data_IF_821897133051
#
_entry.id   IF_821897133051
#
_cell.length_a   1.000
_cell.length_b   1.000
_cell.length_c   1.000
_cell.angle_alpha   90.00
_cell.angle_beta   90.00
_cell.angle_gamma   90.00
#
_symmetry.space_group_name_H-M   'P 1'
#
loop_
_entity.id
_entity.type
_entity.pdbx_description
1 polymer ?
#
# COMPACT_ATOMS: atom_id res chain seq x y z
N UNK A 1 -65.23 -24.23 8.12
CA UNK A 1 -63.70 -23.28 7.83
C UNK A 1 -63.29 -22.08 9.18
N UNK A 2 -62.26 -22.65 9.57
CA UNK A 2 -61.54 -22.16 10.30
C UNK A 2 -60.32 -21.79 9.83
N UNK A 3 -60.30 -20.16 10.07
CA UNK A 3 -58.67 -19.66 9.54
C UNK A 3 -58.25 -20.17 11.29
N UNK A 4 -56.76 -20.27 10.99
CA UNK A 4 -55.58 -19.78 11.66
C UNK A 4 -53.93 -19.71 10.97
N UNK A 5 -53.15 -18.42 11.35
CA UNK A 5 -52.76 -17.89 10.49
C UNK A 5 -50.94 -18.78 10.54
N UNK A 6 -50.60 -18.08 8.86
CA UNK A 6 -49.34 -18.28 8.94
C UNK A 6 -48.50 -18.20 9.59
N UNK A 7 -47.45 -18.74 11.05
CA UNK A 7 -46.87 -18.17 11.07
C UNK A 7 -45.54 -18.46 10.79
N UNK A 8 -45.04 -16.72 9.66
CA UNK A 8 -43.98 -16.68 9.11
C UNK A 8 -42.71 -16.28 10.16
N UNK A 9 -41.75 -17.05 10.43
CA UNK A 9 -40.71 -17.28 11.47
C UNK A 9 -39.90 -16.37 10.65
N UNK A 10 -39.69 -14.88 11.65
CA UNK A 10 -38.35 -14.51 10.81
C UNK A 10 -37.58 -14.84 11.31
N UNK A 11 -36.80 -15.10 10.41
CA UNK A 11 -35.65 -15.62 10.48
C UNK A 11 -34.61 -14.06 10.43
N UNK A 12 -34.36 -13.99 12.05
CA UNK A 12 -33.34 -12.43 11.78
C UNK A 12 -31.81 -13.31 11.44
N UNK A 13 -31.49 -12.67 10.42
CA UNK A 13 -30.37 -12.71 10.63
C UNK A 13 -29.66 -11.96 11.23
N UNK A 14 -28.84 -12.75 12.00
CA UNK A 14 -27.80 -12.30 12.63
C UNK A 14 -26.45 -12.02 12.05
N UNK A 15 -26.36 -11.03 11.06
CA UNK A 15 -24.71 -10.62 10.83
C UNK A 15 -24.27 -10.55 11.86
N UNK A 16 -23.30 -11.50 12.34
CA UNK A 16 -22.43 -11.68 12.85
C UNK A 16 -21.60 -10.55 12.71
N UNK A 17 -21.75 -9.01 13.33
CA UNK A 17 -20.69 -8.30 13.25
C UNK A 17 -19.76 -8.86 13.55
N UNK A 18 -18.22 -9.23 13.22
CA UNK A 18 -17.10 -9.61 13.48
C UNK A 18 -16.16 -8.68 14.20
N UNK A 19 -15.86 -8.85 15.61
CA UNK A 19 -15.75 -7.95 16.07
C UNK A 19 -14.22 -7.66 16.02
N UNK A 20 -14.44 -6.35 15.50
CA UNK A 20 -12.50 -5.57 15.47
C UNK A 20 -12.20 -5.86 16.38
N UNK A 21 -10.72 -7.14 16.33
CA UNK A 21 -9.73 -7.62 16.79
C UNK A 21 -8.93 -5.98 16.81
N UNK A 22 -8.47 -5.24 17.51
CA UNK A 22 -7.72 -4.15 17.79
C UNK A 22 -6.39 -4.79 17.48
N UNK A 23 -5.32 -4.13 16.63
CA UNK A 23 -4.09 -4.87 16.31
C UNK A 23 -3.40 -4.43 17.38
N UNK A 24 -2.41 -5.68 17.66
CA UNK A 24 -1.83 -5.03 19.64
C UNK A 24 -0.73 -3.68 18.92
N UNK A 25 -0.67 -2.74 20.34
CA UNK A 25 0.43 -1.53 19.58
C UNK A 25 1.83 -1.88 19.52
N UNK A 26 2.60 -3.27 20.48
CA UNK A 26 3.75 -3.84 20.43
C UNK A 26 4.03 -4.45 18.61
N UNK A 27 2.72 -5.02 18.11
CA UNK A 27 2.87 -5.81 16.67
C UNK A 27 3.15 -4.77 15.76
N UNK A 28 2.40 -3.70 16.01
CA UNK A 28 2.29 -2.71 14.97
C UNK A 28 4.33 -1.72 15.11
N UNK A 29 4.29 -1.38 16.55
CA UNK A 29 5.84 -1.10 16.54
C UNK A 29 6.63 -2.23 16.17
N UNK A 30 6.79 -3.81 16.10
CA UNK A 30 7.70 -4.50 15.31
C UNK A 30 7.56 -4.34 14.01
N UNK A 31 6.00 -4.17 13.10
CA UNK A 31 6.51 -4.04 11.87
C UNK A 31 6.90 -2.47 11.76
N UNK A 32 6.75 -1.54 12.43
CA UNK A 32 7.34 -0.54 11.92
C UNK A 32 8.46 -0.53 11.68
N UNK A 33 9.40 -1.19 12.78
CA UNK A 33 10.77 -1.22 12.45
C UNK A 33 11.21 -2.09 11.78
N UNK A 34 10.70 -3.16 11.16
CA UNK A 34 10.87 -4.23 9.90
C UNK A 34 10.58 -3.55 9.10
N UNK A 35 9.52 -2.51 8.67
CA UNK A 35 9.84 -1.83 7.44
C UNK A 35 10.42 -1.01 6.99
N UNK A 36 11.09 -0.30 8.31
CA UNK A 36 12.15 0.59 8.37
C UNK A 36 13.75 0.28 7.75
N UNK A 37 13.39 -1.69 8.49
CA UNK A 37 14.78 -2.36 7.92
C UNK A 37 14.60 -2.29 6.72
N UNK A 38 13.64 -2.59 6.03
CA UNK A 38 13.45 -2.86 4.31
C UNK A 38 13.64 -1.57 3.42
N UNK A 39 13.11 -0.42 4.33
CA UNK A 39 14.02 0.60 3.28
C UNK A 39 15.16 0.98 3.38
N UNK A 40 15.61 0.41 4.16
CA UNK A 40 17.50 0.38 4.61
C UNK A 40 17.95 -0.30 3.44
N UNK A 41 17.82 -1.03 3.04
CA UNK A 41 18.42 -2.22 2.48
C UNK A 41 17.99 -2.39 0.97
N UNK A 42 16.87 -1.50 0.84
CA UNK A 42 15.84 -0.97 -0.93
C UNK A 42 16.80 -1.76 -1.81
N UNK A 43 16.60 -2.34 -2.59
CA UNK A 43 17.27 -2.42 -4.19
C UNK A 43 16.04 -1.56 -4.77
N UNK A 44 16.68 -0.96 -5.98
CA UNK A 44 15.65 -0.46 -6.55
C UNK A 44 15.66 -1.32 -7.79
N UNK A 45 16.22 -1.58 -8.04
CA UNK A 45 16.60 -2.51 -9.13
C UNK A 45 15.39 -3.83 -9.44
N UNK A 46 14.55 -4.05 -8.60
CA UNK A 46 14.04 -5.19 -8.21
C UNK A 46 12.55 -4.47 -8.60
N UNK A 47 12.27 -3.12 -8.52
CA UNK A 47 11.22 -2.20 -8.55
C UNK A 47 11.27 -1.68 -9.94
N UNK A 48 12.49 -1.00 -10.90
CA UNK A 48 12.47 -0.34 -12.03
C UNK A 48 12.08 -1.05 -12.88
N UNK A 49 12.18 -1.85 -13.43
CA UNK A 49 11.50 -2.70 -14.58
C UNK A 49 9.96 -2.29 -14.50
N UNK A 50 9.14 -2.34 -13.42
CA UNK A 50 7.51 -1.81 -13.40
C UNK A 50 7.54 0.15 -13.74
N UNK A 51 8.47 0.43 -12.90
CA UNK A 51 8.70 1.72 -12.71
C UNK A 51 8.98 2.29 -14.01
N UNK A 52 9.77 2.06 -14.76
CA UNK A 52 10.16 2.53 -16.02
C UNK A 52 9.45 2.37 -17.41
N UNK A 53 8.76 0.99 -16.93
CA UNK A 53 7.44 1.05 -17.90
C UNK A 53 6.52 1.58 -17.98
N UNK A 54 6.08 1.95 -16.64
CA UNK A 54 5.00 3.22 -16.23
C UNK A 54 5.14 4.57 -16.51
N UNK A 55 6.73 4.98 -16.73
CA UNK A 55 6.93 6.47 -16.58
C UNK A 55 6.90 6.42 -18.42
N UNK A 56 7.57 5.55 -19.27
CA UNK A 56 7.80 5.58 -20.57
C UNK A 56 6.10 5.60 -21.32
N UNK A 57 5.27 4.99 -20.25
CA UNK A 57 3.65 4.87 -21.15
C UNK A 57 3.45 6.56 -20.83
N UNK A 58 3.32 7.30 -19.65
CA UNK A 58 2.94 8.27 -19.43
C UNK A 58 3.69 9.52 -20.30
N UNK A 59 5.27 9.98 -20.44
CA UNK A 59 5.80 10.17 -20.93
C UNK A 59 5.44 10.69 -22.22
N UNK A 60 4.86 9.31 -22.99
CA UNK A 60 4.77 9.63 -24.45
C UNK A 60 3.84 11.09 -24.85
N UNK A 61 2.87 11.60 -24.12
CA UNK A 61 1.76 12.86 -24.28
C UNK A 61 2.34 13.65 -23.40
N UNK A 62 3.58 14.10 -22.98
CA UNK A 62 3.76 14.80 -22.11
C UNK A 62 5.36 16.11 -22.69
N UNK A 63 5.41 17.04 -22.15
CA UNK A 63 6.16 17.63 -22.63
C UNK A 63 7.42 17.65 -21.88
N UNK A 64 8.89 17.90 -21.84
CA UNK A 64 9.79 17.99 -21.40
C UNK A 64 9.95 18.34 -20.01
N UNK A 65 9.27 19.15 -19.69
CA UNK A 65 9.31 20.26 -18.43
C UNK A 65 8.02 19.70 -17.26
N UNK A 66 7.41 18.59 -17.80
CA UNK A 66 6.13 17.66 -17.02
C UNK A 66 6.45 16.49 -16.29
N UNK A 67 8.11 15.74 -17.38
CA UNK A 67 8.14 14.52 -17.31
C UNK A 67 8.80 14.22 -15.57
N UNK A 68 9.35 14.97 -15.07
CA UNK A 68 9.94 15.19 -13.82
C UNK A 68 8.76 15.15 -13.27
N UNK A 69 8.06 16.11 -12.73
CA UNK A 69 7.34 15.66 -11.83
C UNK A 69 6.18 14.28 -12.21
N UNK A 70 6.10 14.06 -13.28
CA UNK A 70 5.27 12.80 -13.51
C UNK A 70 6.36 11.40 -12.89
N UNK A 71 7.74 11.66 -13.10
CA UNK A 71 8.89 10.27 -12.75
C UNK A 71 8.05 10.30 -10.96
N UNK A 72 8.26 11.75 -10.67
CA UNK A 72 8.15 11.85 -8.41
C UNK A 72 6.34 11.16 -8.67
N UNK A 73 5.34 11.99 -9.32
CA UNK A 73 3.97 11.07 -8.82
C UNK A 73 4.49 9.12 -8.89
N UNK A 74 4.60 9.14 -10.08
CA UNK A 74 5.07 7.71 -10.84
C UNK A 74 5.89 6.70 -9.18
N UNK A 75 6.80 7.35 -9.17
CA UNK A 75 7.45 6.49 -7.70
C UNK A 75 6.95 6.57 -6.77
N UNK A 76 5.70 7.74 -6.37
CA UNK A 76 5.24 7.46 -4.89
C UNK A 76 4.19 6.93 -4.89
N UNK A 77 3.46 6.66 -6.55
CA UNK A 77 2.24 5.85 -6.28
C UNK A 77 2.49 4.68 -6.03
N UNK A 78 3.69 3.61 -6.92
CA UNK A 78 4.12 2.26 -6.82
C UNK A 78 4.67 1.81 -6.01
N UNK A 79 5.66 2.86 -5.14
CA UNK A 79 6.29 2.46 -3.58
C UNK A 79 5.10 2.66 -2.79
N UNK A 80 4.26 3.81 -2.67
CA UNK A 80 2.86 3.25 -1.60
C UNK A 80 2.19 2.53 -1.63
N UNK A 81 1.67 1.60 -3.12
CA UNK A 81 1.37 0.80 -3.12
C UNK A 81 2.33 -0.86 -2.58
N UNK A 82 3.46 -1.11 -3.24
CA UNK A 82 4.34 -1.97 -2.48
C UNK A 82 4.43 -1.72 -0.73
N UNK A 83 4.50 -0.56 -0.20
CA UNK A 83 4.88 -0.26 0.90
C UNK A 83 3.50 -0.95 1.70
N UNK A 84 2.40 -0.40 1.56
CA UNK A 84 0.92 -0.61 1.62
C UNK A 84 0.78 -2.53 1.87
N UNK A 85 0.77 -3.09 0.56
CA UNK A 85 0.92 -4.63 0.94
C UNK A 85 1.80 -5.20 1.67
N UNK A 86 2.92 -4.69 1.28
CA UNK A 86 4.05 -5.34 2.68
C UNK A 86 3.65 -5.19 3.91
N UNK A 87 3.44 -3.86 4.55
CA UNK A 87 2.67 -3.62 5.78
C UNK A 87 2.02 -4.94 5.98
N UNK A 88 0.43 -4.96 5.47
CA UNK A 88 -0.42 -5.99 5.24
C UNK A 88 0.28 -7.46 5.62
N UNK A 89 1.20 -8.02 4.61
CA UNK A 89 1.47 -9.01 4.64
C UNK A 89 2.44 -9.25 6.13
N UNK A 90 3.25 -7.97 6.52
CA UNK A 90 3.69 -8.05 7.65
C UNK A 90 2.91 -8.58 9.12
N UNK A 91 1.61 -7.47 8.96
CA UNK A 91 0.64 -7.55 10.01
C UNK A 91 0.25 -8.66 10.06
N UNK A 92 -0.27 -9.70 9.29
CA UNK A 92 -1.35 -10.95 9.17
C UNK A 92 -0.27 -11.91 10.05
N UNK A 93 1.10 -11.98 10.32
CA UNK A 93 1.88 -12.66 11.20
C UNK A 93 1.48 -12.35 12.53
N UNK A 94 1.02 -11.14 12.86
CA UNK A 94 0.68 -10.85 14.10
C UNK A 94 -0.80 -10.57 14.34
N UNK A 95 -1.75 -10.43 13.30
CA UNK A 95 -3.31 -10.18 13.22
C UNK A 95 -3.88 -10.16 12.62
N UNK A 96 -4.12 -11.46 12.14
CA UNK A 96 -5.13 -12.21 10.85
C UNK A 96 -6.24 -11.44 10.64
N UNK A 97 -7.26 -10.21 11.56
CA UNK A 97 -7.84 -9.57 11.57
C UNK A 97 -7.12 -7.87 11.54
N UNK A 98 -5.94 -7.52 11.01
CA UNK A 98 -6.12 -6.47 10.63
C UNK A 98 -6.09 -5.34 9.87
N UNK A 99 -6.90 -3.90 10.09
CA UNK A 99 -7.50 -3.31 9.95
C UNK A 99 -6.25 -2.19 8.70
N UNK A 100 -7.37 -1.31 7.98
CA UNK A 100 -6.74 -0.63 6.89
C UNK A 100 -6.38 0.43 7.95
N UNK A 101 -6.63 0.93 8.52
CA UNK A 101 -6.01 2.25 9.60
C UNK A 101 -4.65 1.41 10.55
N UNK A 102 -4.81 0.07 10.38
CA UNK A 102 -3.50 -0.55 11.22
C UNK A 102 -2.48 -0.11 10.13
N UNK A 103 -2.62 -0.47 8.97
CA UNK A 103 -1.52 -0.06 8.11
C UNK A 103 -1.07 1.00 7.40
N UNK A 104 -2.21 2.11 7.82
CA UNK A 104 -1.84 3.48 7.42
C UNK A 104 -1.17 4.03 9.04
N UNK A 105 -1.26 3.78 9.57
CA UNK A 105 -0.67 3.69 11.17
C UNK A 105 0.75 3.68 10.99
N UNK A 106 1.25 2.12 11.01
CA UNK A 106 2.57 1.99 10.07
C UNK A 106 3.03 2.82 9.13
N UNK A 107 2.08 2.66 8.15
CA UNK A 107 2.47 3.79 6.90
C UNK A 107 3.21 5.15 7.00
N UNK A 108 2.33 5.61 7.92
CA UNK A 108 2.44 6.85 8.17
C UNK A 108 3.60 7.42 9.37
N UNK A 109 4.19 6.61 10.12
CA UNK A 109 4.80 6.35 11.05
C UNK A 109 6.33 6.30 10.47
N UNK A 110 6.72 5.87 9.23
CA UNK A 110 7.45 5.42 8.66
C UNK A 110 8.10 6.38 7.75
N UNK A 111 9.30 6.98 7.46
CA UNK A 111 9.52 8.03 6.89
C UNK A 111 10.20 7.60 5.55
N UNK A 112 9.45 7.72 4.86
CA UNK A 112 10.09 7.16 3.08
C UNK A 112 10.53 8.31 2.36
N UNK A 113 10.73 9.72 2.37
CA UNK A 113 10.60 10.93 1.62
C UNK A 113 11.87 11.10 0.69
N UNK A 114 13.10 10.74 1.72
CA UNK A 114 14.49 10.16 1.41
C UNK A 114 14.94 9.28 0.28
N UNK A 115 14.23 8.16 0.64
CA UNK A 115 14.18 7.12 -0.01
C UNK A 115 13.52 7.26 -1.19
N UNK A 116 12.04 7.74 -1.39
CA UNK A 116 11.15 7.93 -2.66
C UNK A 116 12.56 9.26 -3.61
N UNK A 117 12.78 10.25 -3.01
CA UNK A 117 13.84 11.44 -3.80
C UNK A 117 15.15 10.32 -4.73
N UNK A 118 15.43 9.14 -3.53
CA UNK A 118 16.80 8.46 -3.89
C UNK A 118 15.99 7.62 -5.28
N UNK A 119 15.03 7.04 -5.56
CA UNK A 119 14.50 6.27 -6.22
C UNK A 119 13.65 6.98 -7.40
N UNK A 120 13.25 8.43 -7.19
CA UNK A 120 13.11 9.63 -8.39
C UNK A 120 14.40 10.21 -9.20
N UNK A 121 15.96 10.22 -8.53
CA UNK A 121 16.58 10.65 -9.26
C UNK A 121 17.53 9.55 -9.63
N UNK A 122 17.24 8.41 -9.44
CA UNK A 122 17.71 7.31 -10.43
C UNK A 122 17.21 6.38 -11.60
N UNK A 123 15.76 6.56 -11.63
CA UNK A 123 14.66 6.99 -12.65
C UNK A 123 14.66 7.84 -13.83
N UNK A 124 14.79 9.09 -12.98
CA UNK A 124 14.90 10.47 -14.20
C UNK A 124 16.57 10.05 -14.63
N UNK A 125 17.15 9.91 -13.98
CA UNK A 125 18.75 9.75 -14.71
C UNK A 125 18.27 8.37 -15.78
N UNK A 126 17.62 7.26 -15.47
CA UNK A 126 17.42 6.34 -16.36
C UNK A 126 16.49 6.45 -17.62
N UNK A 127 15.96 7.35 -17.20
CA UNK A 127 15.08 7.88 -18.78
C UNK A 127 16.12 8.87 -18.88
N UNK A 128 16.82 9.69 -18.72
CA UNK A 128 17.23 10.80 -19.80
C UNK A 128 18.07 10.38 -20.50
N UNK A 129 19.03 8.71 -20.02
CA UNK A 129 20.13 8.22 -20.48
C UNK A 129 19.37 7.03 -21.76
N UNK A 130 18.30 6.57 -21.63
CA UNK A 130 17.70 5.33 -22.72
C UNK A 130 16.66 6.36 -23.27
N UNK A 131 15.94 7.61 -23.27
CA UNK A 131 15.09 8.03 -24.26
C UNK A 131 15.92 8.35 -25.42
#
# INVERSE_FOLDING_TARGET
MKNQPVQTVESAIEEETQKEVDTPEDALLLVTAKVKEEMRVFDVNDHHAILFEQILEKARTLEEDQIRPMIKETVESVMDAYFRSRIGDLLLNYNEYYTASDVETVFNNTSRTALYQLIELYEWTFYKNNR
#
